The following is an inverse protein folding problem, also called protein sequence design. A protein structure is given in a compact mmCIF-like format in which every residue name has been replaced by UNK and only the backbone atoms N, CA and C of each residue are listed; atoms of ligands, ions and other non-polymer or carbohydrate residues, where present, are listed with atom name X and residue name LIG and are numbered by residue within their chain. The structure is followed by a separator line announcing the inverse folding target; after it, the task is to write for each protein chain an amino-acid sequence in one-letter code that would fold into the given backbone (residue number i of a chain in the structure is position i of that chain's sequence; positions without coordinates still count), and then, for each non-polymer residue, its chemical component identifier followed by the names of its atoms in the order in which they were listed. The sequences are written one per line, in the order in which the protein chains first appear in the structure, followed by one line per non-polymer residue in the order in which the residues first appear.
data_IF_577082760943
#
_entry.id   IF_577082760943
#
_cell.length_a   1.000
_cell.length_b   1.000
_cell.length_c   1.000
_cell.angle_alpha   90.00
_cell.angle_beta   90.00
_cell.angle_gamma   90.00
#
_symmetry.space_group_name_H-M   'P 1'
#
loop_
_entity.id
_entity.type
_entity.pdbx_description
1 polymer ?
#
# COMPACT_ATOMS: atom_id res chain seq x y z
N UNK A 1 -5.68 2.58 -11.26
CA UNK A 1 -5.07 2.05 -9.36
C UNK A 1 -5.46 1.34 -9.07
N UNK A 2 -7.15 1.53 -8.32
CA UNK A 2 -7.13 0.00 -7.63
C UNK A 2 -7.35 -1.42 -8.42
N UNK A 3 -7.69 -1.29 -9.44
CA UNK A 3 -7.61 -2.29 -10.27
C UNK A 3 -6.00 -3.14 -10.40
N UNK A 4 -4.91 -1.95 -10.73
CA UNK A 4 -3.38 -2.67 -10.69
C UNK A 4 -3.75 -3.57 -9.20
N UNK A 5 -3.91 -2.63 -8.09
CA UNK A 5 -3.58 -3.14 -6.74
C UNK A 5 -4.03 -4.57 -6.50
N UNK A 6 -5.93 -4.62 -6.96
CA UNK A 6 -6.39 -5.59 -6.98
C UNK A 6 -5.57 -6.74 -7.51
N UNK A 7 -5.06 -6.58 -8.48
CA UNK A 7 -4.15 -7.70 -9.57
C UNK A 7 -3.25 -8.15 -8.71
N UNK A 8 -2.59 -6.93 -8.03
CA UNK A 8 -1.16 -7.19 -7.56
C UNK A 8 -1.74 -8.04 -5.96
N UNK A 9 -3.08 -8.11 -5.20
CA UNK A 9 -3.21 -9.13 -4.11
C UNK A 9 -3.61 -9.83 -4.83
N UNK A 10 -4.44 -10.11 -6.20
CA UNK A 10 -4.10 -11.08 -6.34
C UNK A 10 -3.71 -12.52 -6.91
N UNK A 11 -2.68 -12.04 -7.25
CA UNK A 11 -1.10 -12.59 -7.70
C UNK A 11 -0.60 -13.01 -6.33
N UNK A 12 -0.72 -12.74 -5.21
CA UNK A 12 -0.14 -13.18 -4.03
C UNK A 12 -0.96 -13.53 -3.07
N UNK A 13 -1.93 -13.63 -3.10
CA UNK A 13 -3.37 -13.87 -2.27
C UNK A 13 -3.07 -15.64 -2.39
N UNK A 14 -2.97 -16.52 -3.10
CA UNK A 14 -2.99 -17.86 -3.01
C UNK A 14 -2.61 -18.42 -1.95
N UNK A 15 -1.35 -18.26 -1.21
CA UNK A 15 -0.97 -18.96 -0.05
C UNK A 15 -1.59 -18.05 1.00
N UNK A 16 -1.83 -16.69 1.15
CA UNK A 16 -2.78 -16.11 2.76
C UNK A 16 -4.07 -16.26 2.44
N UNK A 17 -4.89 -16.11 1.76
CA UNK A 17 -6.20 -16.33 1.26
C UNK A 17 -6.65 -17.60 0.65
N UNK A 18 -6.05 -18.11 -0.32
CA UNK A 18 -7.06 -19.33 -1.34
C UNK A 18 -6.51 -20.06 -0.47
N UNK A 19 -5.39 -20.88 -0.15
CA UNK A 19 -4.90 -22.15 0.78
C UNK A 19 -5.10 -22.09 2.24
N UNK A 20 -5.52 -21.13 2.50
CA UNK A 20 -6.21 -20.60 3.80
C UNK A 20 -6.85 -21.10 4.32
N UNK A 21 -6.98 -22.24 5.32
CA UNK A 21 -7.99 -22.63 5.70
C UNK A 21 -8.97 -21.82 6.47
N UNK A 22 -7.94 -20.93 7.35
CA UNK A 22 -9.20 -19.72 7.86
C UNK A 22 -10.06 -19.23 7.46
N UNK A 23 -10.25 -19.06 6.29
CA UNK A 23 -10.55 -18.20 5.03
C UNK A 23 -11.27 -18.83 4.43
N UNK A 24 -12.87 -18.81 4.64
CA UNK A 24 -14.00 -19.44 3.59
C UNK A 24 -13.42 -19.40 2.22
N UNK A 25 -13.43 -20.59 1.01
CA UNK A 25 -13.35 -20.47 -0.09
C UNK A 25 -14.31 -19.67 -0.99
N UNK A 26 -15.67 -19.57 -0.27
CA UNK A 26 -16.46 -18.49 -1.20
C UNK A 26 -15.94 -17.02 -0.77
N UNK A 27 -15.53 -16.52 0.00
CA UNK A 27 -15.26 -15.46 0.49
C UNK A 27 -13.57 -14.90 0.05
N UNK A 28 -12.76 -15.56 -0.81
CA UNK A 28 -11.57 -15.22 -1.09
C UNK A 28 -11.52 -14.60 -1.87
N UNK A 29 -12.30 -13.97 -3.12
CA UNK A 29 -12.37 -12.59 -3.82
C UNK A 29 -12.93 -11.79 -2.85
N UNK A 30 -14.16 -11.72 -2.08
CA UNK A 30 -14.52 -10.36 -0.88
C UNK A 30 -13.03 -10.03 -0.25
N UNK A 31 -12.31 -11.21 0.58
CA UNK A 31 -11.57 -10.63 1.20
C UNK A 31 -10.31 -10.46 0.66
N UNK A 32 -9.92 -10.78 -0.91
CA UNK A 32 -8.81 -9.99 -2.01
C UNK A 32 -9.20 -8.77 -2.34
N UNK A 33 -11.09 -8.37 -2.96
CA UNK A 33 -10.76 -6.89 -2.57
C UNK A 33 -10.90 -6.00 -2.01
N UNK A 34 -10.99 -6.59 -0.46
CA UNK A 34 -11.06 -5.71 0.73
C UNK A 34 -9.29 -5.83 1.37
N UNK A 35 -8.49 -6.30 1.05
CA UNK A 35 -7.27 -5.82 0.80
C UNK A 35 -6.81 -4.74 0.04
N UNK A 36 -6.95 -4.79 -0.94
CA UNK A 36 -6.85 -4.19 -2.12
C UNK A 36 -7.33 -2.74 -1.67
N UNK A 37 -8.35 -2.45 -1.31
CA UNK A 37 -9.10 -1.34 -0.65
C UNK A 37 -8.33 -1.25 0.73
N UNK A 38 -8.12 -1.92 1.63
CA UNK A 38 -7.37 -1.63 2.83
C UNK A 38 -5.93 -0.65 2.46
N UNK A 39 -5.72 -1.15 1.73
CA UNK A 39 -3.98 -0.92 0.84
C UNK A 39 -4.40 0.66 0.51
N UNK A 40 -5.47 0.58 -0.12
CA UNK A 40 -5.45 2.01 -0.87
C UNK A 40 -6.11 2.88 0.09
N UNK A 41 -7.20 2.75 0.84
CA UNK A 41 -7.40 3.56 2.28
C UNK A 41 -6.15 3.58 2.83
N UNK A 42 -5.59 2.89 2.97
CA UNK A 42 -4.31 2.98 4.01
C UNK A 42 -3.15 4.28 3.76
N UNK A 43 -3.18 4.10 2.76
CA UNK A 43 -2.20 4.82 1.53
C UNK A 43 -2.58 6.11 1.66
N UNK A 44 -4.17 6.41 1.31
CA UNK A 44 -4.89 8.08 1.63
C UNK A 44 -5.07 8.70 2.69
N UNK A 45 -5.21 7.62 3.52
CA UNK A 45 -4.97 7.76 4.78
C UNK A 45 -3.58 8.43 5.58
N UNK A 46 -2.76 7.79 5.00
CA UNK A 46 -1.12 8.49 5.33
C UNK A 46 -0.74 9.73 5.01
N UNK A 47 -1.32 9.99 3.50
CA UNK A 47 -1.59 11.53 2.85
C UNK A 47 -1.96 12.57 3.61
N UNK A 48 -3.60 12.06 3.91
CA UNK A 48 -4.49 12.99 4.62
C UNK A 48 -3.78 13.22 6.14
N UNK A 49 -2.82 12.60 7.08
CA UNK A 49 -2.18 13.04 8.28
C UNK A 49 -0.73 13.57 7.99
N UNK A 50 -0.52 13.96 6.51
CA UNK A 50 1.14 14.71 6.88
C UNK A 50 2.30 13.22 6.34
N UNK A 51 1.44 11.80 6.67
CA UNK A 51 2.63 11.61 6.15
C UNK A 51 3.36 11.07 5.20
N UNK A 52 3.25 11.67 3.77
CA UNK A 52 3.44 11.77 2.62
C UNK A 52 5.07 11.05 2.29
N UNK A 53 5.97 12.11 3.23
CA UNK A 53 7.26 11.71 3.42
C UNK A 53 7.34 10.50 3.72
N UNK A 54 6.84 9.52 4.95
CA UNK A 54 7.35 8.04 5.11
C UNK A 54 6.71 7.62 3.97
N UNK A 55 5.97 7.63 3.09
CA UNK A 55 5.42 7.01 1.92
C UNK A 55 6.32 7.05 0.55
N UNK A 56 6.82 8.57 0.81
CA UNK A 56 7.77 8.53 -0.39
C UNK A 56 9.22 8.02 0.08
N UNK A 57 9.82 8.12 1.33
CA UNK A 57 10.56 7.31 2.03
C UNK A 57 10.08 5.52 1.42
N UNK A 58 9.55 4.86 1.86
CA UNK A 58 9.01 3.27 1.70
C UNK A 58 9.04 3.41 0.20
N UNK A 59 8.50 3.90 -0.91
CA UNK A 59 8.75 3.64 -2.33
C UNK A 59 10.47 3.80 -3.09
N UNK A 60 10.75 4.70 -1.89
CA UNK A 60 12.40 5.34 -2.62
C UNK A 60 13.37 3.92 -2.04
N UNK A 61 12.78 2.81 -1.04
CA UNK A 61 13.73 1.93 -0.60
C UNK A 61 12.95 0.15 -1.00
N UNK A 62 13.14 0.16 -1.98
CA UNK A 62 12.26 -1.17 -2.09
C UNK A 62 13.29 -2.46 -1.59
N UNK A 63 14.13 -2.26 -1.32
CA UNK A 63 14.67 -3.45 -0.20
C UNK A 63 14.52 -3.11 1.17
N UNK A 64 13.94 -2.14 1.23
CA UNK A 64 13.20 -2.36 3.09
C UNK A 64 12.60 -3.38 3.86
N UNK A 65 12.81 -3.32 5.13
CA UNK A 65 12.11 -4.12 5.59
C UNK A 65 10.63 -3.46 6.04
N UNK A 66 9.48 -3.86 4.54
CA UNK A 66 7.84 -4.21 5.03
C UNK A 66 7.76 -4.50 6.23
N UNK A 67 7.69 -5.56 6.74
CA UNK A 67 7.11 -6.12 7.83
C UNK A 67 7.14 -5.46 9.15
N UNK A 68 8.60 -4.56 9.08
CA UNK A 68 8.84 -3.63 10.62
C UNK A 68 8.25 -2.43 10.03
N UNK A 69 7.92 -2.03 9.16
CA UNK A 69 7.20 -0.85 8.56
C UNK A 69 6.31 -0.40 9.30
N UNK A 70 5.90 1.48 10.11
CA UNK A 70 5.11 1.56 11.01
C UNK A 70 3.69 1.45 10.11
N UNK A 71 4.10 2.29 8.95
CA UNK A 71 2.89 2.46 7.42
C UNK A 71 2.33 0.84 7.04
N UNK A 72 3.50 -0.04 6.80
CA UNK A 72 2.83 -1.65 6.55
C UNK A 72 1.84 -2.15 7.86
N UNK A 73 2.23 -1.77 9.03
CA UNK A 73 1.66 -2.26 10.41
C UNK A 73 0.57 -1.61 10.23
N UNK A 74 0.40 0.00 9.87
CA UNK A 74 -1.35 0.74 10.37
C UNK A 74 -2.23 0.39 9.03
N UNK A 75 -1.39 -0.06 7.55
CA UNK A 75 -2.36 -1.19 6.65
C UNK A 75 -3.09 -2.11 7.03
N UNK A 76 -1.92 -2.97 7.33
CA UNK A 76 -2.34 -4.16 8.12
C UNK A 76 -3.34 -4.27 9.16
N UNK A 77 -3.27 -3.31 10.36
CA UNK A 77 -4.59 -3.04 10.96
C UNK A 77 -5.42 -2.77 11.12
N UNK A 78 -5.65 -1.99 9.95
CA UNK A 78 -7.16 -1.80 9.48
C UNK A 78 -7.41 -2.88 8.97
N UNK A 79 -6.88 -3.28 7.87
CA UNK A 79 -7.19 -4.46 7.14
C UNK A 79 -7.52 -6.16 8.35
N UNK A 80 -6.68 -6.18 8.92
CA UNK A 80 -7.44 -6.89 10.34
C UNK A 80 -8.96 -6.85 10.87
N UNK A 81 -8.90 -5.62 11.44
CA UNK A 81 -10.30 -5.29 11.97
C UNK A 81 -11.22 -5.92 10.82
N UNK A 82 -10.94 -4.86 9.80
CA UNK A 82 -12.33 -5.05 8.09
C UNK A 82 -12.23 -7.00 8.02
N UNK A 83 -11.44 -8.03 8.56
CA UNK A 83 -11.29 -8.90 8.64
C UNK A 83 -11.99 -9.79 9.58
N UNK A 84 -12.31 -9.25 10.62
CA UNK A 84 -12.96 -9.79 11.74
C UNK A 84 -14.39 -8.95 11.87
N UNK A 85 -14.60 -7.80 11.36
CA UNK A 85 -15.99 -7.22 11.24
C UNK A 85 -16.93 -7.81 10.38
N UNK A 86 -16.13 -7.82 8.85
CA UNK A 86 -16.84 -7.83 7.54
C UNK A 86 -17.11 -9.69 7.50
N UNK A 87 -15.50 -9.88 7.43
CA UNK A 87 -16.14 -11.51 7.00
C UNK A 87 -15.60 -12.63 7.99
N UNK A 88 -15.65 -12.34 9.57
CA UNK A 88 -16.12 -13.10 11.12
C UNK A 88 -15.02 -13.77 10.57
N UNK A 89 -13.90 -13.50 10.68
CA UNK A 89 -12.78 -14.44 10.47
C UNK A 89 -12.13 -14.02 11.77
N UNK A 90 -11.42 -15.14 12.57
CA UNK A 90 -10.97 -15.12 14.05
C UNK A 90 -9.73 -14.14 13.87
N UNK A 91 -9.58 -13.41 15.24
CA UNK A 91 -8.33 -12.90 14.83
C UNK A 91 -6.96 -12.86 15.05
N UNK A 92 -6.76 -13.96 15.41
CA UNK A 92 -5.43 -14.98 15.33
C UNK A 92 -5.52 -15.31 13.53
N UNK A 93 -6.86 -15.59 12.73
CA UNK A 93 -6.58 -15.93 11.30
C UNK A 93 -6.00 -14.73 10.42
N UNK A 94 -7.08 -13.45 11.18
CA UNK A 94 -6.88 -12.19 10.34
C UNK A 94 -5.84 -11.26 10.85
N UNK A 95 -5.04 -12.11 11.37
CA UNK A 95 -3.44 -11.19 11.89
C UNK A 95 -2.23 -12.09 10.89
N UNK A 96 -2.49 -13.39 10.77
CA UNK A 96 -1.43 -14.35 9.68
C UNK A 96 -1.96 -13.92 8.29
N UNK A 97 -2.88 -13.89 8.00
CA UNK A 97 -3.10 -13.19 6.84
C UNK A 97 -2.82 -11.99 6.23
N UNK A 98 -3.06 -10.78 7.15
CA UNK A 98 -2.39 -9.82 6.89
C UNK A 98 -1.33 -9.89 7.08
N UNK A 99 -0.38 -9.65 7.63
CA UNK A 99 1.00 -10.12 8.32
C UNK A 99 1.45 -10.52 7.04
N UNK A 100 1.14 -11.48 6.20
CA UNK A 100 1.79 -12.18 5.27
C UNK A 100 1.61 -11.38 4.19
N UNK A 101 -0.04 -10.63 3.65
CA UNK A 101 -0.18 -10.46 2.29
C UNK A 101 0.04 -8.97 2.17
N UNK A 102 -0.15 -8.19 3.09
CA UNK A 102 -0.43 -6.87 3.16
C UNK A 102 1.54 -6.31 2.67
N UNK A 103 2.34 -6.80 3.74
CA UNK A 103 3.65 -6.73 3.30
C UNK A 103 4.31 -7.18 1.76
N UNK A 104 4.04 -8.12 1.34
CA UNK A 104 4.13 -8.45 0.21
C UNK A 104 3.59 -7.65 -0.71
N UNK A 105 2.60 -7.55 -0.51
CA UNK A 105 1.65 -6.99 -1.86
C UNK A 105 2.81 -5.23 -1.67
N UNK A 106 2.53 -4.43 -1.12
CA UNK A 106 3.18 -3.30 -0.95
C UNK A 106 4.92 -3.47 -1.31
N UNK A 107 5.42 -4.83 -1.02
CA UNK A 107 7.06 -4.61 -1.32
C UNK A 107 6.65 -4.76 -3.13
N UNK A 108 5.84 -5.37 -3.54
CA UNK A 108 5.92 -5.88 -4.71
C UNK A 108 5.40 -4.57 -6.01
N UNK A 109 4.23 -3.73 -5.19
CA UNK A 109 3.81 -2.37 -5.64
C UNK A 109 5.42 -1.29 -5.82
N UNK A 110 5.71 -1.02 -4.47
CA UNK A 110 7.22 -0.79 -4.45
C UNK A 110 8.42 -0.83 -5.58
N UNK A 111 8.25 -2.30 -5.60
CA UNK A 111 9.25 -3.35 -6.67
C UNK A 111 8.66 -2.48 -8.34
N UNK A 112 7.37 -2.73 -8.56
CA UNK A 112 6.68 -2.14 -10.19
C UNK A 112 6.79 -1.05 -10.43
N UNK A 113 6.69 0.20 -9.06
CA UNK A 113 6.72 1.64 -8.98
C UNK A 113 8.32 1.99 -9.17
N UNK A 114 8.83 1.01 -9.07
CA UNK A 114 10.71 1.39 -9.56
C UNK A 114 11.00 0.67 -11.13
N UNK A 115 10.57 -0.03 -11.01
CA UNK A 115 10.61 -0.75 -12.83
C UNK A 115 10.28 0.39 -13.62
N UNK A 116 11.44 1.19 -14.57
CA UNK A 116 11.12 1.72 -15.60
C UNK A 116 10.13 1.08 -16.57
N UNK A 117 10.02 -0.06 -17.34
CA UNK A 117 9.49 -1.03 -17.67
C UNK A 117 8.19 -0.64 -18.06
N UNK A 118 7.70 -0.84 -16.56
CA UNK A 118 5.88 -0.67 -15.74
C UNK A 118 5.60 0.69 -16.24
N UNK A 119 5.45 1.51 -16.94
CA UNK A 119 4.53 2.79 -16.64
C UNK A 119 3.14 2.86 -15.79
N UNK A 120 2.60 1.80 -15.79
CA UNK A 120 1.02 1.72 -15.47
C UNK A 120 1.39 2.24 -13.80
N UNK A 121 2.33 1.61 -13.36
CA UNK A 121 2.55 1.75 -11.35
C UNK A 121 3.52 2.98 -11.71
N UNK A 122 3.87 4.51 -12.23
CA UNK A 122 5.17 4.99 -11.96
C UNK A 122 4.23 5.79 -10.77
N UNK A 123 5.04 6.56 -9.97
CA UNK A 123 4.90 7.09 -8.96
C UNK A 123 4.08 8.19 -8.96
N UNK A 124 4.32 8.98 -10.04
CA UNK A 124 3.51 9.81 -10.07
C UNK A 124 1.60 9.97 -10.62
N UNK A 125 1.57 8.49 -11.27
CA UNK A 125 0.26 8.15 -11.38
C UNK A 125 -0.28 7.64 -10.27
N UNK A 126 0.67 6.88 -8.95
CA UNK A 126 0.23 6.29 -7.89
C UNK A 126 -0.49 7.99 -6.89
N UNK A 127 0.40 8.50 -7.12
CA UNK A 127 0.24 9.65 -5.96
C UNK A 127 -0.33 10.85 -7.02
N UNK A 128 -0.35 11.18 -8.05
CA UNK A 128 -1.80 11.88 -8.88
C UNK A 128 -3.29 10.85 -8.08
N UNK A 129 -3.32 9.69 -8.36
CA UNK A 129 -4.71 8.82 -7.58
C UNK A 129 -4.91 9.29 -6.48
N UNK A 130 -3.91 9.16 -5.39
CA UNK A 130 -4.13 9.27 -3.86
C UNK A 130 -4.43 10.63 -3.78
N UNK A 131 -3.83 11.61 -4.15
CA UNK A 131 -4.53 12.71 -4.21
C UNK A 131 -5.39 13.42 -4.90
N UNK A 132 -6.04 12.40 -5.60
CA UNK A 132 -7.26 13.10 -6.36
C UNK A 132 -7.34 14.10 -7.71
N UNK A 133 -5.70 13.88 -7.93
CA UNK A 133 -4.93 14.31 -9.12
C UNK A 133 -4.76 15.97 -9.09
N UNK A 134 -4.07 16.00 -7.41
CA UNK A 134 -2.92 17.05 -7.57
C UNK A 134 -1.94 16.85 -7.67
N UNK A 135 -1.38 15.05 -7.98
CA UNK A 135 0.37 15.17 -8.15
C UNK A 135 1.01 15.12 -7.09
N UNK A 136 2.12 14.81 -7.92
CA UNK A 136 3.43 14.83 -6.62
C UNK A 136 3.95 16.54 -6.39
N UNK A 137 3.52 16.93 -7.32
CA UNK A 137 3.70 18.88 -7.65
C UNK A 137 2.83 19.26 -6.35
N UNK A 138 1.43 19.25 -6.27
CA UNK A 138 0.71 19.39 -5.32
C UNK A 138 1.41 19.00 -3.79
N UNK A 139 1.36 17.60 -3.63
CA UNK A 139 2.05 17.36 -2.51
C UNK A 139 3.53 18.08 -1.60
N UNK A 140 4.49 18.02 -3.10
CA UNK A 140 5.84 19.01 -2.55
C UNK A 140 5.30 20.29 -2.37
N UNK A 141 4.44 21.04 -2.98
CA UNK A 141 4.14 22.30 -2.47
C UNK A 141 3.57 22.42 -1.20
N UNK A 142 2.48 21.53 -0.36
CA UNK A 142 1.94 21.60 0.55
C UNK A 142 3.45 21.07 1.60
N UNK A 143 4.30 20.60 1.53
CA UNK A 143 5.33 20.04 2.49
C UNK A 143 6.37 21.01 2.19
N UNK A 144 6.68 21.51 1.09
CA UNK A 144 7.32 23.23 1.02
C UNK A 144 7.30 24.28 1.56
N UNK A 145 5.85 24.15 2.18
CA UNK A 145 5.72 25.22 3.35
C UNK A 145 5.83 25.43 4.62
N UNK A 146 6.58 24.05 5.09
CA UNK A 146 6.62 23.33 6.46
C UNK A 146 8.45 22.96 6.68
N UNK A 147 9.33 23.76 5.76
CA UNK A 147 10.47 23.04 6.27
C UNK A 147 11.33 22.71 4.79
N UNK A 148 11.26 22.88 3.65
CA UNK A 148 11.17 21.65 2.63
C UNK A 148 12.80 22.20 1.29
N UNK A 149 13.80 22.78 2.11
CA UNK A 149 15.27 22.74 1.34
C UNK A 149 15.76 21.45 0.77
N UNK A 150 15.35 20.25 1.81
CA UNK A 150 16.04 18.85 1.03
C UNK A 150 15.38 17.72 0.45
N UNK A 151 14.38 18.13 0.37
CA UNK A 151 13.09 17.54 -0.37
C UNK A 151 13.33 17.34 -2.19
N UNK A 152 13.41 18.39 -2.64
CA UNK A 152 14.22 18.96 -4.12
C UNK A 152 15.37 18.24 -4.60
N UNK A 153 16.25 18.33 -3.30
CA UNK A 153 17.30 17.50 -3.85
C UNK A 153 17.76 16.02 -4.24
N UNK A 154 16.43 15.55 -2.81
CA UNK A 154 16.58 14.01 -2.63
C UNK A 154 15.40 13.52 -4.37
N UNK A 155 14.61 14.71 -4.59
CA UNK A 155 13.88 14.04 -5.65
C UNK A 155 14.47 14.38 -7.30
N UNK A 156 15.46 15.30 -7.48
CA UNK A 156 16.20 15.39 -8.50
C UNK A 156 17.51 14.08 -8.91
N UNK A 157 17.31 13.61 -7.22
CA UNK A 157 18.18 12.22 -7.78
C UNK A 157 17.85 11.02 -8.34
N UNK A 158 16.18 10.82 -8.44
CA UNK A 158 15.71 9.92 -8.71
C UNK A 158 14.99 10.08 -10.48
N UNK A 159 15.59 11.01 -10.72
CA UNK A 159 14.90 11.82 -12.04
C UNK A 159 16.89 11.75 -13.07
#
# INVERSE_FOLDING_TARGET
MLENILNLVRENAGEAIVNNPAVPNEQNEAVTAEAGSSIMEGLQNMISQGKAQDLLSMFSHPSGDFQSNPAVQNISGGFIQNLISKFGINPSAATGVASTLIPTVLQNLVHKTNDTADSSFSLESIFGNLTGGQGLEGLIGSIGQGGGAGVMDKLKGLF
#
